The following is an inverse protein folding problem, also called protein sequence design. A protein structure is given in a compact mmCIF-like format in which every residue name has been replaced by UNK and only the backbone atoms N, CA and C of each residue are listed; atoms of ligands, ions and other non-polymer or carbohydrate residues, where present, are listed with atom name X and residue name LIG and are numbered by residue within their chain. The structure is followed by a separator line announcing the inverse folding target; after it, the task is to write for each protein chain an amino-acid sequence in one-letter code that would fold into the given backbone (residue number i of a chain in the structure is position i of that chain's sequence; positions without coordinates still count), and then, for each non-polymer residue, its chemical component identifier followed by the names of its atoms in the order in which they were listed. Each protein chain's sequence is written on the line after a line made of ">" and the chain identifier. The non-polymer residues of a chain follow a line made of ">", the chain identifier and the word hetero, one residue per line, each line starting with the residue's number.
data_IF_525693106863
#
_entry.id   IF_525693106863
#
_cell.length_a   1.000
_cell.length_b   1.000
_cell.length_c   1.000
_cell.angle_alpha   90.00
_cell.angle_beta   90.00
_cell.angle_gamma   90.00
#
_symmetry.space_group_name_H-M   'P 1'
#
loop_
_entity.id
_entity.type
_entity.pdbx_description
1 polymer ?
#
# COMPACT_ATOMS: atom_id res chain seq x y z
N UNK A 1 24.40 -5.57 -7.35
CA UNK A 1 23.46 -4.44 -6.91
C UNK A 1 24.10 -2.92 -7.88
N UNK A 2 25.54 -2.87 -7.68
CA UNK A 2 26.51 -1.30 -7.77
C UNK A 2 26.69 -1.76 -9.05
N UNK A 3 26.52 -2.91 -10.38
CA UNK A 3 26.36 -2.65 -11.72
C UNK A 3 25.01 -2.24 -12.24
N UNK A 4 24.01 -2.52 -11.33
CA UNK A 4 22.72 -1.76 -11.97
C UNK A 4 22.15 -0.78 -11.84
N UNK A 5 22.81 -0.17 -10.65
CA UNK A 5 22.76 0.96 -9.67
C UNK A 5 23.01 1.82 -10.98
N UNK A 6 24.48 1.77 -11.34
CA UNK A 6 25.16 2.19 -11.99
C UNK A 6 24.91 2.62 -13.41
N UNK A 7 24.16 1.55 -14.02
CA UNK A 7 23.65 1.76 -15.22
C UNK A 7 22.20 2.71 -15.25
N UNK A 8 21.56 2.58 -14.15
CA UNK A 8 20.21 3.18 -13.41
C UNK A 8 20.97 4.69 -13.77
N UNK A 9 22.31 5.34 -12.90
CA UNK A 9 22.51 6.30 -13.30
C UNK A 9 22.28 7.24 -14.45
N UNK A 10 22.13 6.66 -15.69
CA UNK A 10 22.38 6.72 -16.73
C UNK A 10 20.94 6.82 -17.40
N UNK A 11 20.04 6.11 -16.58
CA UNK A 11 18.44 6.50 -16.86
C UNK A 11 18.11 7.71 -16.61
N UNK A 12 17.07 8.47 -18.12
CA UNK A 12 16.32 9.59 -17.66
C UNK A 12 15.58 9.47 -16.12
N UNK A 13 15.08 10.32 -15.95
CA UNK A 13 14.48 10.44 -14.39
C UNK A 13 13.47 9.75 -14.47
N UNK A 14 12.30 9.71 -15.92
CA UNK A 14 11.33 9.43 -16.20
C UNK A 14 11.43 7.81 -16.18
N UNK A 15 12.35 7.26 -16.95
CA UNK A 15 12.16 5.90 -16.81
C UNK A 15 12.88 5.61 -15.42
N UNK A 16 13.28 5.99 -14.76
CA UNK A 16 13.83 5.50 -13.26
C UNK A 16 12.79 5.48 -12.43
N UNK A 17 11.75 6.75 -12.56
CA UNK A 17 10.85 7.20 -11.39
C UNK A 17 9.58 5.74 -11.76
N UNK A 18 9.66 5.55 -13.41
CA UNK A 18 8.66 4.18 -14.09
C UNK A 18 9.15 3.08 -13.22
N UNK A 19 10.00 2.61 -13.67
CA UNK A 19 11.11 1.27 -13.03
C UNK A 19 10.74 1.59 -11.12
N UNK A 20 10.93 2.16 -10.09
CA UNK A 20 10.73 1.86 -9.32
C UNK A 20 8.88 2.11 -8.73
N UNK A 21 8.47 3.11 -9.18
CA UNK A 21 7.09 2.31 -9.10
C UNK A 21 6.19 1.22 -9.47
N UNK A 22 6.55 0.73 -10.69
CA UNK A 22 6.22 -1.02 -10.92
C UNK A 22 6.89 -1.94 -10.11
N UNK A 23 8.20 -1.32 -10.07
CA UNK A 23 8.46 -2.22 -8.48
C UNK A 23 8.21 -2.22 -7.04
N UNK A 24 7.69 -0.65 -6.82
CA UNK A 24 6.91 -0.79 -5.24
C UNK A 24 5.69 -1.40 -5.52
N UNK A 25 5.09 -1.06 -6.73
CA UNK A 25 3.63 -2.08 -6.97
C UNK A 25 3.39 -3.79 -6.59
N UNK A 26 4.75 -4.28 -7.28
CA UNK A 26 4.63 -5.65 -6.76
C UNK A 26 5.04 -5.50 -5.61
N UNK A 27 5.58 -5.52 -5.02
CA UNK A 27 6.61 -5.48 -3.65
C UNK A 27 5.50 -5.22 -2.76
N UNK A 28 4.56 -4.05 -3.11
CA UNK A 28 3.41 -4.04 -2.26
C UNK A 28 2.51 -4.99 -2.10
N UNK A 29 2.16 -6.02 -2.71
CA UNK A 29 1.57 -7.49 -2.60
C UNK A 29 1.48 -7.85 -1.44
N UNK A 30 2.61 -8.13 -0.72
CA UNK A 30 2.42 -9.55 0.45
C UNK A 30 2.05 -8.44 1.31
N UNK A 31 2.55 -7.17 1.12
CA UNK A 31 2.18 -6.08 2.94
C UNK A 31 0.22 -6.36 2.69
N UNK A 32 -0.38 -6.32 1.29
CA UNK A 32 -1.77 -6.08 1.09
C UNK A 32 -2.63 -7.05 1.38
N UNK A 33 -1.79 -8.13 0.99
CA UNK A 33 -2.27 -9.50 1.42
C UNK A 33 -2.44 -9.62 3.24
N UNK A 34 -0.95 -9.77 3.61
CA UNK A 34 -0.98 -9.46 5.23
C UNK A 34 -1.73 -8.56 6.07
N UNK A 35 -2.07 -7.29 5.22
CA UNK A 35 -2.85 -6.63 6.19
C UNK A 35 -4.78 -6.60 6.03
N UNK A 36 -5.01 -7.55 5.02
CA UNK A 36 -5.88 -7.98 4.76
C UNK A 36 -6.16 -9.50 5.53
N UNK A 37 -5.12 -10.55 5.94
CA UNK A 37 -5.29 -11.70 6.71
C UNK A 37 -5.30 -11.00 8.18
N UNK A 38 -4.73 -10.19 8.71
CA UNK A 38 -4.93 -9.28 9.72
C UNK A 38 -6.22 -8.48 10.49
N UNK A 39 -7.05 -8.70 9.13
CA UNK A 39 -7.94 -7.94 8.97
C UNK A 39 -9.25 -8.77 9.19
N UNK A 40 -8.90 -10.26 8.56
CA UNK A 40 -9.89 -11.15 8.06
C UNK A 40 -10.05 -11.55 9.88
N UNK A 41 -8.94 -11.52 10.16
CA UNK A 41 -9.30 -12.43 11.54
C UNK A 41 -10.22 -11.61 12.59
N UNK A 42 -10.93 -10.43 11.75
CA UNK A 42 -11.42 -9.24 12.58
C UNK A 42 -12.73 -9.06 11.70
N UNK A 43 -13.54 -10.14 11.63
CA UNK A 43 -14.89 -9.98 11.14
C UNK A 43 -15.83 -9.58 12.36
N UNK A 44 -16.00 -8.30 12.85
CA UNK A 44 -16.98 -8.08 12.87
C UNK A 44 -17.89 -7.85 12.40
N UNK A 45 -19.40 -7.51 13.68
CA UNK A 45 -20.57 -7.52 12.97
C UNK A 45 -20.83 -6.39 12.08
N UNK A 46 -21.87 -5.95 11.45
CA UNK A 46 -22.50 -4.30 10.74
C UNK A 46 -22.86 -3.86 12.26
N UNK A 47 -21.91 -2.78 11.75
CA UNK A 47 -22.36 -1.63 12.88
C UNK A 47 -22.90 -0.11 12.33
N UNK A 48 -23.44 0.58 12.98
CA UNK A 48 -23.94 2.15 12.69
C UNK A 48 -22.87 2.99 12.98
N UNK A 49 -22.68 3.82 13.12
CA UNK A 49 -21.98 4.97 13.11
C UNK A 49 -22.92 6.14 13.29
N UNK A 50 -23.18 7.22 14.31
CA UNK A 50 -23.89 7.92 14.40
C UNK A 50 -23.48 9.16 14.28
N UNK A 51 -23.77 10.42 13.70
CA UNK A 51 -23.20 12.11 13.87
C UNK A 51 -23.97 12.61 14.29
N UNK A 52 -23.73 13.12 15.17
CA UNK A 52 -25.47 14.58 16.07
C UNK A 52 -26.16 14.13 15.98
N UNK A 53 -26.57 12.68 16.26
CA UNK A 53 -28.28 11.82 16.45
C UNK A 53 -28.41 11.25 14.89
N UNK A 54 -27.14 11.48 13.89
CA UNK A 54 -28.12 11.17 12.68
C UNK A 54 -27.19 9.85 11.93
N UNK A 55 -27.71 8.62 11.51
CA UNK A 55 -26.62 7.71 10.82
C UNK A 55 -25.60 8.42 9.86
N UNK A 56 -24.38 8.05 10.15
CA UNK A 56 -23.40 8.90 9.41
C UNK A 56 -23.11 7.42 8.59
N UNK A 57 -22.51 6.49 9.13
CA UNK A 57 -22.12 5.23 8.11
C UNK A 57 -22.52 3.70 8.84
N UNK A 58 -22.90 3.17 7.84
CA UNK A 58 -23.16 1.58 8.06
C UNK A 58 -22.23 1.03 7.51
N UNK A 59 -21.21 0.38 8.67
CA UNK A 59 -19.98 -0.21 8.73
C UNK A 59 -20.06 -1.90 8.70
N UNK A 60 -19.80 -1.87 6.87
CA UNK A 60 -20.10 -3.92 6.59
C UNK A 60 -18.86 -4.74 7.11
N UNK A 61 -19.50 -5.86 7.42
CA UNK A 61 -17.80 -7.04 7.70
C UNK A 61 -17.15 -6.95 6.25
N UNK A 62 -15.81 -6.82 6.31
CA UNK A 62 -15.05 -6.90 5.45
C UNK A 62 -14.89 -5.31 4.62
N UNK A 63 -15.52 -4.67 5.00
CA UNK A 63 -15.37 -3.28 4.31
C UNK A 63 -14.21 -2.29 4.68
N UNK A 64 -13.26 -2.52 5.84
CA UNK A 64 -11.74 -2.44 5.72
C UNK A 64 -11.20 -2.78 5.06
N UNK A 65 -10.98 -4.18 5.12
CA UNK A 65 -9.83 -5.14 4.28
C UNK A 65 -10.34 -4.96 2.60
N UNK A 66 -11.44 -4.67 2.21
CA UNK A 66 -11.67 -3.81 0.58
C UNK A 66 -11.39 -2.67 0.41
N UNK A 67 -10.65 -1.94 1.87
CA UNK A 67 -10.53 -0.69 1.23
C UNK A 67 -8.58 -0.39 1.17
N UNK A 68 -8.17 -1.98 1.84
CA UNK A 68 -6.74 -1.84 1.71
C UNK A 68 -5.98 -1.71 0.07
N UNK A 69 -5.11 -0.59 0.15
CA UNK A 69 -4.60 -0.74 -1.07
C UNK A 69 -3.26 0.23 -1.06
N UNK A 70 -2.22 -0.10 -2.06
CA UNK A 70 -1.25 0.79 -2.12
C UNK A 70 -1.37 1.87 -2.54
N UNK A 71 -0.69 2.79 -1.83
CA UNK A 71 -0.88 4.81 -2.36
C UNK A 71 0.23 4.82 -3.16
N UNK A 72 0.71 5.61 -4.06
CA UNK A 72 1.61 6.00 -4.83
C UNK A 72 2.29 7.69 -4.72
N UNK A 73 2.82 8.28 -4.07
CA UNK A 73 3.62 9.58 -3.98
C UNK A 73 4.83 9.64 -4.27
N UNK A 74 5.07 10.55 -5.61
CA UNK A 74 6.42 11.42 -5.69
C UNK A 74 6.73 12.11 -4.67
N UNK A 75 7.76 12.21 -4.42
CA UNK A 75 8.43 13.26 -3.37
C UNK A 75 9.14 14.11 -4.38
N UNK A 76 8.89 15.50 -4.78
CA UNK A 76 9.55 16.05 -5.67
C UNK A 76 10.91 16.66 -5.21
N UNK A 77 11.13 16.92 -4.15
CA UNK A 77 12.32 17.58 -3.07
C UNK A 77 13.45 15.87 -3.12
N UNK A 78 13.46 14.72 -2.94
CA UNK A 78 14.01 13.27 -3.30
C UNK A 78 13.98 12.51 -3.96
N UNK A 79 13.65 12.99 -5.19
CA UNK A 79 13.40 12.60 -6.53
C UNK A 79 13.26 10.83 -6.08
N UNK A 80 12.15 10.30 -5.02
CA UNK A 80 11.99 9.05 -4.76
C UNK A 80 10.45 8.46 -4.87
N UNK A 81 10.26 7.45 -5.18
CA UNK A 81 8.29 7.01 -5.03
C UNK A 81 8.03 6.65 -3.31
N UNK A 82 7.46 7.49 -3.01
CA UNK A 82 6.91 6.32 -1.36
C UNK A 82 5.64 5.69 -1.47
N UNK A 83 5.81 4.39 -1.09
CA UNK A 83 4.29 3.26 -1.57
C UNK A 83 4.02 3.46 0.18
N UNK A 84 2.57 3.79 0.14
CA UNK A 84 1.81 3.61 1.57
C UNK A 84 0.86 3.00 0.96
N UNK A 85 0.96 1.85 2.73
CA UNK A 85 -0.42 0.65 2.34
C UNK A 85 -1.25 0.96 3.54
N UNK A 86 -2.45 1.35 3.11
CA UNK A 86 -3.19 1.06 4.12
C UNK A 86 -4.48 1.64 3.68
N UNK A 87 -5.51 1.74 4.71
CA UNK A 87 -7.19 2.09 4.22
C UNK A 87 -7.40 2.96 3.51
N UNK A 88 -7.74 3.09 2.17
CA UNK A 88 -8.27 4.29 1.69
C UNK A 88 -9.71 5.07 2.04
N UNK A 89 -9.35 6.24 1.86
CA UNK A 89 -10.03 7.21 1.96
C UNK A 89 -10.54 8.25 0.98
N UNK A 90 -10.31 8.48 -0.02
CA UNK A 90 -10.60 9.21 -1.07
C UNK A 90 -10.98 8.20 -2.24
N UNK A 91 -11.06 8.92 -3.33
CA UNK A 91 -12.08 8.89 -4.95
C UNK A 91 -13.51 8.15 -3.99
N UNK A 92 -13.69 6.57 -4.79
CA UNK A 92 -14.84 6.24 -4.30
C UNK A 92 -15.08 5.73 -2.75
N UNK A 93 -13.74 6.00 -2.14
CA UNK A 93 -13.95 5.29 -0.82
C UNK A 93 -14.09 6.79 -0.12
N UNK A 94 -14.39 7.59 -0.41
CA UNK A 94 -14.80 9.21 0.19
C UNK A 94 -16.40 8.95 0.98
N UNK A 95 -17.15 7.87 -0.19
CA UNK A 95 -18.50 7.30 0.96
C UNK A 95 -18.15 6.89 2.15
N UNK A 96 -18.32 6.90 3.41
CA UNK A 96 -18.28 6.61 5.15
C UNK A 96 -18.45 5.18 4.67
N UNK A 97 -19.65 4.97 3.80
CA UNK A 97 -19.99 3.37 3.60
C UNK A 97 -19.18 2.32 2.86
N UNK A 98 -18.08 3.18 2.54
CA UNK A 98 -16.64 2.49 1.50
C UNK A 98 -15.65 2.54 2.02
N UNK A 99 -15.10 3.62 2.94
CA UNK A 99 -13.73 4.06 3.43
C UNK A 99 -13.39 2.94 4.30
N UNK A 100 -12.28 3.07 4.57
CA UNK A 100 -11.34 2.38 6.19
C UNK A 100 -11.19 3.59 7.01
N UNK A 101 -12.06 4.65 6.81
CA UNK A 101 -11.29 5.68 7.75
C UNK A 101 -11.75 5.28 9.25
N UNK A 102 -12.45 4.72 9.47
CA UNK A 102 -12.32 3.81 10.75
C UNK A 102 -11.34 2.95 11.47
N UNK A 103 -10.36 2.52 10.11
CA UNK A 103 -9.23 1.80 11.00
C UNK A 103 -8.46 2.03 12.10
N UNK A 104 -7.95 3.34 12.33
CA UNK A 104 -7.15 3.65 13.58
C UNK A 104 -8.07 2.88 14.70
N UNK A 105 -9.29 3.87 15.00
CA UNK A 105 -10.28 3.08 16.15
C UNK A 105 -9.78 1.73 16.17
N UNK A 106 -10.01 0.47 14.88
CA UNK A 106 -9.84 -0.51 15.14
C UNK A 106 -8.31 -1.29 15.20
N UNK A 107 -7.27 -0.39 15.42
CA UNK A 107 -6.08 -0.89 15.30
C UNK A 107 -5.84 0.07 16.60
N UNK A 108 -6.06 0.79 17.25
CA UNK A 108 -5.39 1.23 18.64
C UNK A 108 -6.77 1.50 19.93
N UNK A 109 -7.77 1.26 19.26
CA UNK A 109 -9.15 1.47 19.88
C UNK A 109 -9.52 3.09 20.14
N UNK A 110 -10.64 3.15 20.97
CA UNK A 110 -10.96 3.92 21.07
C UNK A 110 -12.25 4.21 22.92
N UNK A 111 -11.91 5.10 23.04
CA UNK A 111 -13.05 5.41 24.59
C UNK A 111 -14.15 5.66 24.46
N UNK A 112 -14.86 5.14 25.02
CA UNK A 112 -16.67 5.70 25.02
C UNK A 112 -17.10 5.21 26.00
N UNK A 113 -17.70 6.23 26.60
CA UNK A 113 -18.81 6.04 27.91
C UNK A 113 -17.36 5.94 29.43
N UNK A 114 -16.16 6.12 29.08
CA UNK A 114 -15.54 5.49 29.88
C UNK A 114 -14.55 4.70 29.74
N UNK A 115 -15.41 3.52 29.11
CA UNK A 115 -14.64 2.35 28.57
C UNK A 115 -13.95 2.29 27.58
N UNK A 116 -12.82 1.71 27.49
CA UNK A 116 -11.71 1.17 26.50
C UNK A 116 -12.15 0.33 25.64
N UNK A 117 -12.68 0.61 24.12
CA UNK A 117 -13.31 -0.44 23.16
C UNK A 117 -11.99 -0.81 22.03
N UNK A 118 -11.53 -1.31 22.08
CA UNK A 118 -10.54 -1.76 21.08
C UNK A 118 -10.74 -3.49 20.74
N UNK A 119 -10.60 -3.82 19.79
CA UNK A 119 -10.89 -5.63 19.39
C UNK A 119 -9.22 -5.63 18.79
N UNK A 120 -9.07 -5.97 17.74
CA UNK A 120 -7.85 -6.30 17.26
C UNK A 120 -6.54 -4.68 17.10
N UNK A 121 -6.76 -4.57 18.42
CA UNK A 121 -5.45 -3.88 18.38
C UNK A 121 -4.08 -4.16 17.80
N UNK A 122 -3.05 -3.19 17.02
CA UNK A 122 -2.04 -3.10 16.24
C UNK A 122 -1.40 -4.19 15.21
N UNK A 123 -2.86 -4.71 14.41
CA UNK A 123 -3.20 -5.31 13.29
C UNK A 123 -2.40 -4.76 11.82
N UNK A 124 -1.90 -3.14 12.40
CA UNK A 124 -1.28 -3.05 11.02
C UNK A 124 0.95 -3.58 11.47
N UNK A 125 0.48 -3.33 12.77
CA UNK A 125 2.15 -3.61 13.35
C UNK A 125 2.21 -4.90 12.96
N UNK A 126 1.42 -6.33 13.48
CA UNK A 126 1.45 -7.31 12.95
C UNK A 126 1.72 -7.35 11.42
N UNK A 127 0.84 -6.87 10.48
CA UNK A 127 0.73 -6.91 8.86
C UNK A 127 2.31 -6.23 8.46
N UNK A 128 2.42 -5.77 8.93
CA UNK A 128 4.32 -4.95 8.99
C UNK A 128 5.24 -5.93 8.81
N UNK A 129 5.29 -6.92 10.35
CA UNK A 129 6.44 -7.22 10.69
C UNK A 129 6.46 -8.76 9.82
N UNK A 130 5.27 -9.48 9.70
CA UNK A 130 5.00 -10.58 8.69
C UNK A 130 5.19 -10.39 7.23
N UNK A 131 5.19 -9.03 6.89
CA UNK A 131 5.58 -9.43 5.77
C UNK A 131 6.95 -8.56 4.75
N UNK A 132 7.45 -7.81 6.01
CA UNK A 132 8.52 -7.32 5.66
C UNK A 132 9.50 -7.64 4.83
N UNK A 133 9.83 -8.97 5.73
CA UNK A 133 11.01 -9.76 4.74
C UNK A 133 10.46 -10.04 3.49
N UNK A 134 9.19 -10.33 3.06
CA UNK A 134 8.76 -10.39 1.28
C UNK A 134 9.14 -9.35 0.61
N UNK A 135 8.25 -7.99 1.15
CA UNK A 135 8.02 -6.77 0.61
C UNK A 135 9.76 -6.61 0.07
N UNK A 136 10.53 -7.00 0.79
CA UNK A 136 12.25 -6.18 0.46
C UNK A 136 12.62 -7.30 -0.87
N UNK A 137 12.61 -8.72 -0.45
CA UNK A 137 12.75 -9.77 -1.35
C UNK A 137 12.13 -9.33 -3.00
N UNK A 138 10.99 -8.83 -2.99
CA UNK A 138 9.67 -8.64 -4.02
C UNK A 138 9.92 -7.63 -4.69
N UNK A 139 10.42 -6.48 -3.40
CA UNK A 139 11.24 -5.32 -4.38
C UNK A 139 12.09 -5.25 -4.99
N UNK A 140 13.52 -6.19 -4.48
CA UNK A 140 14.20 -6.23 -4.99
C UNK A 140 14.62 -7.26 -6.59
N UNK A 141 13.55 -8.36 -6.49
CA UNK A 141 13.50 -8.93 -7.60
C UNK A 141 13.02 -7.96 -9.03
N UNK A 142 11.67 -7.68 -8.32
CA UNK A 142 10.92 -6.88 -9.27
C UNK A 142 11.70 -5.36 -9.66
N UNK A 143 12.11 -4.91 -9.29
CA UNK A 143 13.42 -3.71 -9.83
C UNK A 143 14.32 -4.00 -10.70
N UNK A 144 15.24 -5.08 -10.36
CA UNK A 144 15.98 -5.97 -11.56
C UNK A 144 15.10 -6.34 -12.81
N UNK A 145 14.24 -6.96 -12.50
CA UNK A 145 13.84 -7.45 -13.82
C UNK A 145 13.10 -6.05 -14.61
N UNK A 146 12.74 -5.14 -13.84
CA UNK A 146 12.38 -4.17 -14.72
C UNK A 146 13.47 -3.49 -14.95
N UNK A 147 14.39 -3.29 -14.72
CA UNK A 147 15.45 -1.89 -15.16
C UNK A 147 16.08 -3.53 -16.11
N UNK A 148 16.40 -4.58 -16.52
CA UNK A 148 16.58 -4.79 -17.29
C UNK A 148 15.80 -5.31 -18.59
N UNK A 149 14.19 -5.49 -18.36
CA UNK A 149 13.46 -5.38 -20.03
C UNK A 149 13.64 -3.90 -20.40
N UNK A 150 14.65 -2.42 -19.23
CA UNK A 150 14.60 -1.51 -20.35
C UNK A 150 15.98 -1.64 -20.52
N UNK A 151 17.21 -1.86 -20.40
CA UNK A 151 18.30 -2.02 -20.74
C UNK A 151 17.82 -2.96 -22.39
N UNK A 152 17.33 -4.20 -22.06
CA UNK A 152 17.56 -5.01 -23.28
C UNK A 152 15.94 -3.87 -24.63
N UNK A 153 15.32 -3.05 -24.15
CA UNK A 153 14.83 -2.41 -25.24
C UNK A 153 15.76 -1.76 -25.92
N UNK A 154 16.77 -1.03 -24.73
CA UNK A 154 17.71 0.30 -25.54
C UNK A 154 18.59 -0.25 -26.71
N UNK A 155 18.93 -1.91 -25.98
CA UNK A 155 20.17 -2.59 -26.80
C UNK A 155 19.42 -2.56 -28.25
N UNK A 156 18.13 -2.99 -28.46
CA UNK A 156 17.18 -3.29 -29.69
C UNK A 156 16.94 -2.48 -30.36
N UNK A 157 16.78 -1.17 -29.83
CA UNK A 157 16.86 0.31 -30.49
C UNK A 157 17.75 0.30 -31.33
N UNK A 158 19.31 0.81 -30.84
CA UNK A 158 20.31 1.17 -31.07
C UNK A 158 20.62 -0.36 -32.22
N UNK A 159 20.42 -1.74 -32.13
CA UNK A 159 20.46 -2.48 -33.38
C UNK A 159 19.68 -2.21 -34.38
N UNK A 160 18.66 -1.75 -34.24
CA UNK A 160 17.94 -1.54 -35.40
C UNK A 160 18.02 0.18 -36.37
N UNK A 161 19.11 0.89 -35.35
CA UNK A 161 19.44 2.08 -36.05
C UNK A 161 20.88 2.18 -37.05
N UNK A 162 21.28 1.00 -36.79
CA UNK A 162 21.83 0.57 -37.63
C UNK A 162 21.58 -0.45 -39.41
#
# INVERSE_FOLDING_TARGET
>A
MEATLAAMKGFDETLRLKVMKTAGRRAAKPMVVSYREEISNFQGDKFTVYRSGSVYAEIRPGQLRDSIAPMFFRSKKRDMIITVIGPRVKGSFRDPNKGGWFAHFINYGYLSGGKYIGKNLGFADRARQKAAPSVNAEFKAAFFQEAQKYINRLVKRQSAGK
#
